data_IF_245735897261
#
_entry.id   IF_245735897261
#
_cell.length_a   1.000
_cell.length_b   1.000
_cell.length_c   1.000
_cell.angle_alpha   90.00
_cell.angle_beta   90.00
_cell.angle_gamma   90.00
#
_symmetry.space_group_name_H-M   'P 1'
#
loop_
_entity.id
_entity.type
_entity.pdbx_description
1 polymer ?
#
# COMPACT_ATOMS: atom_id res chain seq x y z
N UNK A 1 13.90 -10.03 27.05
CA UNK A 1 13.82 -10.01 25.52
C UNK A 1 12.21 -10.30 25.09
N UNK A 2 11.69 -9.16 24.68
CA UNK A 2 10.29 -8.48 24.28
C UNK A 2 9.61 -9.49 23.52
N UNK A 3 8.68 -10.54 23.43
CA UNK A 3 7.90 -11.15 22.58
C UNK A 3 7.09 -10.16 21.96
N UNK A 4 7.17 -9.01 21.58
CA UNK A 4 6.19 -7.99 20.93
C UNK A 4 5.88 -8.45 19.65
N UNK A 5 6.49 -9.30 19.17
CA UNK A 5 6.24 -9.49 17.61
C UNK A 5 5.12 -10.30 16.90
N UNK A 6 4.67 -11.02 18.62
CA UNK A 6 3.50 -12.49 17.34
C UNK A 6 1.95 -11.49 17.77
N UNK A 7 2.29 -10.29 18.96
CA UNK A 7 0.58 -9.99 19.23
C UNK A 7 0.24 -8.85 18.08
N UNK A 8 1.42 -8.19 17.34
CA UNK A 8 0.78 -7.28 16.28
C UNK A 8 0.67 -8.05 15.18
N UNK A 9 1.11 -9.08 14.57
CA UNK A 9 0.87 -9.55 13.88
C UNK A 9 -1.09 -9.68 13.08
N UNK A 10 -1.68 -10.09 14.01
CA UNK A 10 -3.16 -10.25 13.93
C UNK A 10 -3.89 -8.36 13.59
N UNK A 11 -3.12 -7.80 14.34
CA UNK A 11 -3.44 -6.08 13.76
C UNK A 11 -3.05 -5.72 12.72
N UNK A 12 -1.98 -6.30 12.60
CA UNK A 12 -1.34 -6.20 10.77
C UNK A 12 -2.58 -6.49 9.44
N UNK A 13 -2.59 -7.61 9.96
CA UNK A 13 -3.56 -8.30 9.14
C UNK A 13 -4.99 -7.67 9.09
N UNK A 14 -5.34 -7.49 10.48
CA UNK A 14 -6.69 -6.36 10.32
C UNK A 14 -6.75 -5.00 9.69
N UNK A 15 -5.27 -4.63 9.66
CA UNK A 15 -4.72 -3.28 8.65
C UNK A 15 -5.01 -3.09 7.35
N UNK A 16 -4.15 -4.51 6.67
CA UNK A 16 -4.15 -5.58 5.64
C UNK A 16 -5.54 -5.56 5.13
N UNK A 17 -6.67 -6.00 6.01
CA UNK A 17 -7.93 -6.24 5.27
C UNK A 17 -8.83 -5.34 5.01
N UNK A 18 -8.53 -3.76 6.02
CA UNK A 18 -9.53 -2.50 5.89
C UNK A 18 -8.89 -2.11 4.69
N UNK A 19 -7.58 -2.00 4.41
CA UNK A 19 -6.55 -1.11 3.02
C UNK A 19 -7.64 -1.91 1.67
N UNK A 20 -7.69 -3.44 1.99
CA UNK A 20 -7.87 -4.46 0.67
C UNK A 20 -8.71 -3.63 0.24
N UNK A 21 -10.45 -4.17 1.21
CA UNK A 21 -11.50 -3.28 1.04
C UNK A 21 -11.32 -1.85 0.44
N UNK A 22 -10.43 -1.07 1.04
CA UNK A 22 -10.96 0.57 1.02
C UNK A 22 -10.22 0.64 -1.01
N UNK A 23 -9.42 -0.14 -1.17
CA UNK A 23 -8.61 0.28 -3.00
C UNK A 23 -8.88 -1.06 -3.46
N UNK A 24 -10.06 -1.74 -3.25
CA UNK A 24 -10.86 -2.85 -4.09
C UNK A 24 -11.14 -2.46 -5.20
N UNK A 25 -10.55 -3.05 -6.55
CA UNK A 25 -11.01 -2.27 -7.98
C UNK A 25 -10.06 -1.56 -8.67
N UNK A 26 -9.11 -1.27 -7.40
CA UNK A 26 -8.17 -0.21 -7.70
C UNK A 26 -6.83 -1.14 -7.90
N UNK A 27 -6.51 -1.71 -6.45
CA UNK A 27 -5.33 -2.67 -6.24
C UNK A 27 -5.41 -4.16 -6.03
N UNK A 28 -4.80 -5.14 -6.70
CA UNK A 28 -4.88 -6.64 -5.90
C UNK A 28 -4.66 -6.34 -4.31
N UNK A 29 -5.43 -7.51 -3.77
CA UNK A 29 -4.55 -7.75 -2.31
C UNK A 29 -3.21 -8.03 -1.70
N UNK A 30 -2.51 -8.58 -2.58
CA UNK A 30 -1.28 -8.78 -2.97
C UNK A 30 -0.20 -7.40 -2.93
N UNK A 31 -0.98 -6.43 -3.57
CA UNK A 31 -0.19 -5.35 -3.70
C UNK A 31 -0.71 -4.19 -2.65
N UNK A 32 -1.64 -4.28 -1.59
CA UNK A 32 -2.10 -3.72 -0.19
C UNK A 32 -1.47 -5.23 0.36
N UNK A 33 -0.97 -5.67 0.32
CA UNK A 33 -0.60 -6.58 1.65
C UNK A 33 1.26 -6.22 1.41
N UNK A 34 1.39 -6.44 0.04
CA UNK A 34 3.12 -5.74 -0.21
C UNK A 34 3.53 -4.63 0.37
N UNK A 35 2.40 -3.47 0.27
CA UNK A 35 2.82 -1.80 0.84
C UNK A 35 2.29 -2.04 2.66
N UNK A 36 1.90 -3.07 3.36
CA UNK A 36 1.90 -2.98 4.19
C UNK A 36 2.74 -3.32 5.14
N UNK A 37 3.47 -4.68 4.65
CA UNK A 37 4.63 -4.93 4.51
C UNK A 37 6.29 -4.08 4.72
N UNK A 38 5.98 -3.53 3.41
CA UNK A 38 7.10 -2.15 3.27
C UNK A 38 6.54 -1.11 4.16
N UNK A 39 5.76 -0.46 4.68
CA UNK A 39 5.05 0.61 5.62
C UNK A 39 6.04 -0.16 7.46
N UNK A 40 5.71 -1.30 7.25
CA UNK A 40 5.74 -1.99 8.73
C UNK A 40 7.51 -1.88 8.90
N UNK A 41 8.36 -2.57 7.83
CA UNK A 41 9.82 -2.50 7.59
C UNK A 41 10.21 -1.35 7.93
N UNK A 42 9.78 0.14 7.00
CA UNK A 42 9.81 1.25 6.93
C UNK A 42 9.77 1.83 8.47
N UNK A 43 9.04 1.96 8.90
CA UNK A 43 8.13 2.60 10.27
C UNK A 43 9.56 1.91 11.56
N UNK A 44 9.50 0.65 11.22
CA UNK A 44 10.66 0.12 12.41
C UNK A 44 12.27 0.91 11.86
N UNK A 45 12.48 0.34 10.79
CA UNK A 45 13.99 1.21 10.34
C UNK A 45 14.38 2.47 10.35
N UNK A 46 13.09 3.25 10.74
CA UNK A 46 13.24 4.71 10.67
C UNK A 46 13.04 4.94 12.11
N UNK A 47 11.96 4.38 12.93
CA UNK A 47 11.86 4.84 13.97
C UNK A 47 11.79 3.96 15.15
N UNK A 48 12.85 2.65 15.19
CA UNK A 48 12.69 1.96 15.87
C UNK A 48 11.63 0.85 16.24
N UNK A 49 10.29 1.35 15.94
CA UNK A 49 8.88 0.55 16.01
C UNK A 49 7.82 0.72 15.12
N UNK A 50 7.42 -0.38 14.67
CA UNK A 50 6.32 -0.71 13.95
C UNK A 50 4.89 -0.61 14.48
N UNK A 51 4.24 0.89 14.71
CA UNK A 51 3.21 1.13 15.65
C UNK A 51 1.96 0.94 14.66
N UNK A 52 1.32 0.24 14.96
CA UNK A 52 -0.33 -0.05 13.48
C UNK A 52 -0.54 1.42 12.87
N UNK A 53 -0.81 2.27 14.12
CA UNK A 53 -1.65 3.32 13.32
C UNK A 53 -0.26 4.18 11.99
N UNK A 54 0.71 4.33 12.56
CA UNK A 54 1.82 4.33 11.91
C UNK A 54 1.97 3.68 10.18
N UNK A 55 1.92 2.25 10.15
CA UNK A 55 1.82 1.83 9.37
C UNK A 55 0.58 1.81 8.49
N UNK A 56 -0.09 2.07 9.24
CA UNK A 56 -1.76 1.91 8.40
C UNK A 56 -1.81 2.90 7.35
N UNK A 57 -1.00 4.24 7.98
CA UNK A 57 -1.13 5.64 7.85
C UNK A 57 0.27 5.31 6.27
N UNK A 58 1.49 5.01 6.54
CA UNK A 58 2.46 4.94 5.56
C UNK A 58 1.70 4.10 4.48
N UNK A 59 1.09 3.32 4.45
CA UNK A 59 0.20 2.06 3.88
C UNK A 59 -0.25 2.34 2.71
N UNK A 60 -1.35 3.04 3.12
CA UNK A 60 -2.45 4.22 2.76
C UNK A 60 -2.11 5.04 1.94
N UNK A 61 -0.93 6.15 2.06
CA UNK A 61 -0.19 6.81 1.10
C UNK A 61 1.00 6.09 0.01
N UNK A 62 1.59 5.20 0.37
CA UNK A 62 1.50 4.25 -0.69
C UNK A 62 0.44 3.66 -1.66
N UNK A 63 -0.22 3.10 -1.26
CA UNK A 63 -1.44 3.03 -2.04
C UNK A 63 -1.56 4.48 -2.87
N UNK A 64 -2.55 5.15 -2.11
CA UNK A 64 -2.90 6.24 -2.90
C UNK A 64 -1.77 7.03 -4.19
N UNK A 65 -0.46 7.25 -4.07
CA UNK A 65 0.54 7.39 -4.83
C UNK A 65 0.48 6.45 -6.10
N UNK A 66 0.06 4.77 -5.61
CA UNK A 66 0.60 3.90 -6.76
C UNK A 66 -0.86 3.75 -7.23
N UNK A 67 -2.25 4.30 -6.95
CA UNK A 67 -3.09 4.57 -7.46
C UNK A 67 -3.08 6.17 -8.63
N UNK A 68 -2.72 6.75 -8.13
CA UNK A 68 -2.49 8.06 -8.76
C UNK A 68 -1.45 7.54 -9.93
N UNK A 69 -0.58 7.53 -10.02
CA UNK A 69 0.62 6.87 -11.20
C UNK A 69 -0.35 5.79 -11.97
N UNK A 70 -0.90 4.69 -11.43
CA UNK A 70 -1.61 4.05 -12.19
C UNK A 70 -2.79 4.98 -13.16
N UNK A 71 -3.34 5.47 -12.82
CA UNK A 71 -4.23 6.73 -13.49
C UNK A 71 -3.68 7.48 -14.67
N UNK A 72 -2.39 8.03 -14.01
CA UNK A 72 -1.68 8.85 -14.99
C UNK A 72 -0.80 7.81 -16.16
N UNK A 73 -0.65 6.69 -15.98
CA UNK A 73 -0.37 5.64 -17.16
C UNK A 73 -1.12 5.46 -18.15
N UNK A 74 -2.83 5.23 -17.51
CA UNK A 74 -3.93 5.29 -18.21
C UNK A 74 -4.28 5.86 -19.07
N UNK A 75 -3.91 7.62 -18.67
CA UNK A 75 -4.01 8.47 -19.54
C UNK A 75 -2.79 8.47 -20.83
N UNK A 76 -1.44 8.65 -20.27
CA UNK A 76 -0.44 8.56 -21.25
C UNK A 76 -0.86 7.46 -22.42
N UNK A 77 -1.52 6.52 -22.08
CA UNK A 77 -1.27 5.32 -23.10
C UNK A 77 -2.58 5.00 -24.04
N UNK A 78 -3.84 5.76 -23.25
CA UNK A 78 -4.91 6.42 -24.54
C UNK A 78 -4.86 7.70 -25.21
N UNK A 79 -3.45 8.43 -24.87
CA UNK A 79 -2.77 9.51 -25.81
C UNK A 79 -2.13 9.05 -26.49
N UNK A 80 -1.30 8.12 -26.41
CA UNK A 80 -0.25 7.57 -27.20
C UNK A 80 -0.93 6.97 -28.18
N UNK A 81 -2.19 6.00 -27.80
CA UNK A 81 -3.04 5.33 -28.98
C UNK A 81 -4.23 6.09 -29.75
N UNK A 82 -4.29 7.74 -29.43
CA UNK A 82 -4.98 8.51 -30.70
C UNK A 82 -3.96 9.14 -31.17
N UNK A 83 -2.94 9.05 -30.93
CA UNK A 83 -1.88 10.36 -31.77
C UNK A 83 -0.91 9.31 -32.76
N UNK A 84 -1.42 8.17 -32.62
CA UNK A 84 -0.97 6.74 -33.65
C UNK A 84 -2.04 6.40 -35.24
N UNK A 85 -2.57 7.41 -35.12
CA UNK A 85 -3.52 6.88 -35.78
C UNK A 85 -3.29 7.39 -37.55
N UNK A 86 -2.79 6.60 -38.38
CA UNK A 86 -2.65 7.26 -39.87
C UNK A 86 -3.44 8.18 -40.61
#
# INVERSE_FOLDING_TARGET
MAHQGDSDQPRYTEIGERLTAEFEGVHAAETVARCVAAARHGALEVTGSAQPVLVERIARKHLEVLATVAAEKLRQARRTTLGNAP
#
